data_IF_314901278207
#
_entry.id   IF_314901278207
#
_cell.length_a   1.000
_cell.length_b   1.000
_cell.length_c   1.000
_cell.angle_alpha   90.00
_cell.angle_beta   90.00
_cell.angle_gamma   90.00
#
_symmetry.space_group_name_H-M   'P 1'
#
loop_
_entity.id
_entity.type
_entity.pdbx_description
1 polymer ?
#
# COMPACT_ATOMS: atom_id res chain seq x y z
N UNK A 1 -27.88 -8.42 5.45
CA UNK A 1 -28.24 -7.18 5.92
C UNK A 1 -27.27 -6.53 4.52
N UNK A 2 -28.04 -6.21 3.81
CA UNK A 2 -27.10 -5.79 2.80
C UNK A 2 -26.03 -4.15 3.05
N UNK A 3 -24.99 -4.28 3.49
CA UNK A 3 -24.80 -3.17 3.50
C UNK A 3 -24.62 -2.15 2.24
N UNK A 4 -25.02 -1.43 1.66
CA UNK A 4 -24.66 -0.20 0.97
C UNK A 4 -23.41 0.72 1.01
N UNK A 5 -22.99 0.22 0.26
CA UNK A 5 -21.12 0.70 -0.17
C UNK A 5 -21.73 1.88 -1.15
N UNK A 6 -21.52 3.33 -0.35
CA UNK A 6 -21.21 4.55 -1.03
C UNK A 6 -20.56 4.44 -1.92
N UNK A 7 -21.16 4.35 -3.65
CA UNK A 7 -20.44 4.42 -4.58
C UNK A 7 -19.58 4.99 -4.98
N UNK A 8 -19.16 6.03 -4.21
CA UNK A 8 -17.27 6.82 -4.30
C UNK A 8 -17.19 6.42 -2.95
N UNK A 9 -15.34 6.36 -3.29
CA UNK A 9 -14.75 6.29 -2.01
C UNK A 9 -14.39 7.64 -1.37
N UNK A 10 -14.69 7.78 0.13
CA UNK A 10 -14.70 8.91 0.46
C UNK A 10 -13.17 10.32 0.24
N UNK A 11 -13.73 11.40 -0.54
CA UNK A 11 -12.38 11.93 -0.50
C UNK A 11 -11.26 12.23 0.28
N UNK A 12 -11.65 11.94 1.95
CA UNK A 12 -10.67 12.00 2.90
C UNK A 12 -10.04 11.22 3.04
N UNK A 13 -10.64 9.41 2.41
CA UNK A 13 -9.81 8.29 2.25
C UNK A 13 -8.54 8.37 1.70
N UNK A 14 -9.27 8.73 0.61
CA UNK A 14 -8.30 8.83 -0.93
C UNK A 14 -6.96 9.77 -0.59
N UNK A 15 -7.33 11.01 0.29
CA UNK A 15 -6.18 11.85 0.38
C UNK A 15 -5.51 10.89 1.30
N UNK A 16 -5.76 10.21 2.12
CA UNK A 16 -4.76 9.61 3.36
C UNK A 16 -3.88 8.43 2.72
N UNK A 17 -4.31 7.82 1.58
CA UNK A 17 -4.20 7.24 0.61
C UNK A 17 -3.00 7.16 0.13
N UNK A 18 -3.37 8.55 -0.95
CA UNK A 18 -2.34 9.56 -1.25
C UNK A 18 -1.07 9.63 -1.08
N UNK A 19 -1.41 10.63 0.47
CA UNK A 19 -0.36 10.81 1.27
C UNK A 19 0.72 9.70 1.65
N UNK A 20 0.45 8.26 1.50
CA UNK A 20 1.02 6.87 2.12
C UNK A 20 2.70 7.23 1.80
N UNK A 21 4.00 6.59 2.03
CA UNK A 21 5.29 6.54 1.92
C UNK A 21 5.26 5.44 0.55
N UNK A 22 5.53 6.20 -0.51
CA UNK A 22 6.20 4.89 -1.33
C UNK A 22 6.76 3.63 -1.34
N UNK A 23 6.56 2.65 -1.44
CA UNK A 23 7.24 1.25 -1.10
C UNK A 23 8.36 1.35 -2.02
N UNK A 24 10.05 1.13 -0.90
CA UNK A 24 10.62 0.71 -1.39
C UNK A 24 11.67 2.42 -1.33
N UNK A 25 11.09 3.09 -0.58
CA UNK A 25 11.69 4.85 -1.01
C UNK A 25 12.53 5.20 0.35
N UNK A 26 13.80 5.00 0.15
CA UNK A 26 14.88 5.56 0.89
C UNK A 26 14.57 6.83 2.29
N UNK A 27 13.72 7.39 2.05
CA UNK A 27 13.03 8.76 2.61
C UNK A 27 11.97 8.14 3.76
N UNK A 28 12.03 7.10 4.31
CA UNK A 28 10.76 7.03 4.94
C UNK A 28 10.76 7.60 6.43
N UNK A 29 9.87 8.44 6.31
CA UNK A 29 9.65 9.95 7.44
C UNK A 29 9.74 9.31 8.64
N UNK A 30 9.64 7.53 8.81
CA UNK A 30 9.40 6.98 10.36
C UNK A 30 10.49 5.80 10.34
N UNK A 31 10.74 5.70 11.86
CA UNK A 31 11.76 4.63 12.26
C UNK A 31 10.70 3.53 11.66
N UNK A 32 9.61 3.05 12.00
CA UNK A 32 8.73 2.24 11.91
C UNK A 32 8.38 1.47 10.45
N UNK A 33 8.36 2.95 9.58
CA UNK A 33 8.18 2.33 8.05
C UNK A 33 9.04 2.05 7.72
N UNK A 34 10.70 2.22 7.87
CA UNK A 34 11.95 2.07 7.82
C UNK A 34 12.08 0.20 8.51
N UNK A 35 11.30 0.19 9.27
CA UNK A 35 11.64 -1.23 10.13
C UNK A 35 10.67 -2.27 9.07
N UNK A 36 9.54 -1.81 8.61
CA UNK A 36 8.88 -2.31 8.10
C UNK A 36 8.97 -2.74 6.52
N UNK A 37 9.34 -2.38 6.27
CA UNK A 37 10.55 -2.46 4.45
C UNK A 37 11.84 -3.10 4.44
N UNK A 38 12.36 -3.11 5.45
CA UNK A 38 13.66 -4.00 5.81
C UNK A 38 13.68 -4.51 5.04
N UNK A 39 12.98 -5.53 4.74
CA UNK A 39 13.39 -6.58 3.65
C UNK A 39 12.92 -6.59 2.04
N UNK A 40 13.08 -5.36 1.77
CA UNK A 40 12.39 -4.54 0.77
C UNK A 40 14.13 -3.68 -0.39
N UNK A 41 14.97 -4.35 0.36
CA UNK A 41 16.91 -3.69 0.00
C UNK A 41 17.30 -4.21 -1.24
N UNK A 42 17.58 -3.71 -2.32
CA UNK A 42 18.33 -4.04 -3.14
C UNK A 42 17.96 -4.13 -4.34
N UNK A 43 17.04 -3.58 -5.33
CA UNK A 43 16.67 -3.57 -6.57
C UNK A 43 15.67 -2.28 -6.69
N UNK A 44 16.17 -1.36 -6.47
CA UNK A 44 15.39 -0.11 -6.50
C UNK A 44 14.51 0.98 -7.59
N UNK A 45 14.81 0.20 -8.85
CA UNK A 45 14.69 0.96 -10.03
C UNK A 45 13.83 -0.16 -10.35
N UNK A 46 13.52 -1.48 -10.20
CA UNK A 46 11.94 -1.77 -10.80
C UNK A 46 10.86 -1.95 -9.65
N UNK A 47 11.13 -1.67 -8.71
CA UNK A 47 9.50 -1.29 -7.63
C UNK A 47 9.55 0.21 -8.21
N UNK A 48 10.70 1.04 -8.61
CA UNK A 48 10.19 2.74 -8.76
C UNK A 48 9.24 2.23 -10.05
N UNK A 49 10.06 1.70 -11.16
CA UNK A 49 8.79 1.93 -12.53
C UNK A 49 7.44 1.14 -12.03
N UNK A 50 7.35 0.22 -11.10
CA UNK A 50 6.18 -0.49 -11.05
C UNK A 50 5.34 0.66 -10.00
N UNK A 51 5.78 1.56 -8.98
CA UNK A 51 5.20 2.19 -8.89
C UNK A 51 4.59 3.29 -9.65
N UNK A 52 5.41 3.73 -10.18
CA UNK A 52 4.86 4.60 -11.63
C UNK A 52 3.56 4.11 -12.24
N UNK A 53 3.89 3.52 -13.00
CA UNK A 53 2.88 2.32 -13.40
C UNK A 53 1.49 2.26 -12.94
N UNK A 54 1.49 2.08 -11.23
CA UNK A 54 0.63 2.04 -10.13
C UNK A 54 -0.03 2.72 -10.16
N UNK A 55 0.61 4.25 -9.98
CA UNK A 55 0.16 6.09 -10.39
C UNK A 55 -0.66 5.82 -11.13
N UNK A 56 -0.13 6.25 -12.14
CA UNK A 56 -0.83 6.48 -13.37
C UNK A 56 -2.59 5.58 -13.71
N UNK A 57 -1.95 4.24 -13.53
CA UNK A 57 -3.34 2.92 -13.54
C UNK A 57 -4.48 3.93 -12.54
N UNK A 58 -3.94 4.37 -10.99
CA UNK A 58 -4.78 4.88 -10.06
C UNK A 58 -4.38 5.96 -9.47
N UNK A 59 -5.11 7.08 -10.43
CA UNK A 59 -4.82 8.21 -10.48
C UNK A 59 -5.26 8.53 -8.67
N UNK A 60 -4.05 9.79 -8.05
CA UNK A 60 -4.29 10.23 -6.81
C UNK A 60 -4.28 8.75 -5.00
N UNK A 61 -3.90 7.66 -5.83
CA UNK A 61 -3.34 6.47 -4.94
C UNK A 61 -1.85 6.61 -4.80
N UNK A 62 -1.71 5.11 -3.36
CA UNK A 62 -0.19 4.98 -3.58
C UNK A 62 -0.52 3.71 -3.31
N UNK A 63 0.57 2.69 -3.84
CA UNK A 63 0.39 1.25 -3.58
C UNK A 63 0.67 1.14 -1.68
N UNK A 64 -0.08 0.65 -1.43
CA UNK A 64 -0.32 0.42 0.24
C UNK A 64 -1.00 -0.93 0.99
N UNK A 65 0.23 -1.56 1.13
CA UNK A 65 0.45 -3.63 1.22
C UNK A 65 1.25 -3.56 2.48
N UNK A 66 0.39 -4.08 3.46
CA UNK A 66 1.19 -5.08 4.51
C UNK A 66 2.08 -6.15 4.16
N UNK A 67 3.36 -5.83 4.44
CA UNK A 67 4.21 -6.48 4.03
C UNK A 67 4.61 -7.72 4.77
N UNK A 68 4.28 -7.70 6.33
CA UNK A 68 4.02 -8.67 7.18
C UNK A 68 5.61 -9.86 6.38
N UNK A 69 6.45 -9.88 6.82
CA UNK A 69 7.43 -10.46 6.09
C UNK A 69 7.53 -11.58 4.90
N UNK A 70 6.92 -10.80 4.13
CA UNK A 70 6.57 -11.46 2.29
C UNK A 70 8.10 -10.72 2.00
N UNK A 71 8.41 -11.59 1.26
CA UNK A 71 9.51 -10.74 0.17
C UNK A 71 9.36 -9.88 -1.21
N UNK A 72 9.90 -9.12 -1.25
CA UNK A 72 10.12 -8.42 -2.31
C UNK A 72 9.78 -8.77 -3.81
N UNK A 73 9.94 -10.26 -4.08
CA UNK A 73 9.01 -10.67 -5.79
C UNK A 73 7.86 -11.06 -5.20
N UNK A 74 7.41 -11.61 -4.34
CA UNK A 74 5.88 -11.52 -3.92
C UNK A 74 5.15 -10.11 -4.15
N UNK A 75 5.93 -9.10 -3.60
CA UNK A 75 5.36 -7.98 -3.05
C UNK A 75 4.78 -7.40 -4.24
N UNK A 76 5.94 -7.54 -5.76
CA UNK A 76 5.74 -7.20 -6.58
C UNK A 76 5.11 -7.76 -7.71
N UNK A 77 4.79 -9.00 -7.93
CA UNK A 77 3.86 -10.03 -8.01
C UNK A 77 2.55 -9.00 -7.72
N UNK A 78 1.84 -9.17 -6.86
CA UNK A 78 0.69 -8.48 -5.91
C UNK A 78 0.45 -7.36 -6.77
N UNK A 79 1.16 -6.29 -6.21
CA UNK A 79 1.43 -4.52 -7.11
C UNK A 79 1.27 -5.40 -8.64
N UNK A 80 1.96 -5.94 -9.59
CA UNK A 80 1.52 -6.08 -10.85
C UNK A 80 0.14 -6.81 -11.12
N UNK A 81 -0.13 -7.84 -10.19
CA UNK A 81 -1.66 -8.66 -10.35
C UNK A 81 -3.00 -7.32 -10.18
N UNK A 82 -2.61 -6.15 -9.40
CA UNK A 82 -3.79 -5.14 -9.39
C UNK A 82 -3.40 -4.29 -10.73
N UNK A 83 -2.64 -3.77 -10.58
CA UNK A 83 -2.54 -3.21 -12.17
C UNK A 83 -3.10 -4.07 -12.89
N UNK A 84 -2.85 -4.90 -13.48
CA UNK A 84 -4.02 -5.79 -14.20
C UNK A 84 -4.84 -6.12 -14.11
N UNK A 85 -5.60 -6.01 -12.97
CA UNK A 85 -7.14 -6.12 -12.40
C UNK A 85 -7.56 -4.72 -12.82
N UNK A 86 -6.47 -3.20 -12.69
CA UNK A 86 -7.27 -2.05 -12.98
C UNK A 86 -8.71 -2.09 -12.15
N UNK A 87 -9.17 -2.37 -11.32
CA UNK A 87 -10.26 -1.99 -10.60
C UNK A 87 -9.64 -0.83 -9.83
N UNK A 88 -10.06 0.04 -9.48
CA UNK A 88 -10.26 1.63 -8.66
C UNK A 88 -11.04 1.31 -7.53
N UNK A 89 -12.25 0.77 -7.50
CA UNK A 89 -12.89 0.84 -5.99
C UNK A 89 -12.59 -0.80 -5.51
N UNK A 90 -12.29 -1.60 -5.87
CA UNK A 90 -11.23 -2.64 -5.35
C UNK A 90 -10.00 -2.19 -5.08
N UNK A 91 -9.24 -1.52 -5.42
CA UNK A 91 -8.32 -1.18 -5.09
C UNK A 91 -8.17 -0.14 -4.00
N UNK A 92 -8.76 0.96 -3.80
CA UNK A 92 -9.64 1.49 -2.70
C UNK A 92 -9.65 1.21 -1.37
N UNK A 93 -10.55 -0.06 -1.33
CA UNK A 93 -10.62 -0.99 -0.46
C UNK A 93 -9.84 -1.78 0.10
N UNK A 94 -8.42 -2.45 -0.67
CA UNK A 94 -7.24 -3.33 -0.70
C UNK A 94 -6.81 -2.31 0.03
N UNK A 95 -6.58 -1.02 -0.49
CA UNK A 95 -5.36 -0.08 0.52
C UNK A 95 -5.74 0.28 1.89
N UNK A 96 -7.54 0.59 2.05
CA UNK A 96 -7.65 0.72 3.11
C UNK A 96 -7.34 -0.25 4.00
N UNK A 97 -7.92 -1.22 3.90
CA UNK A 97 -7.31 -2.71 4.60
C UNK A 97 -5.92 -2.81 5.17
N UNK A 98 -5.15 -2.48 4.21
CA UNK A 98 -3.75 -2.59 4.24
C UNK A 98 -3.66 -1.76 5.07
N UNK A 99 -4.20 -0.76 5.45
CA UNK A 99 -3.71 0.48 6.42
C UNK A 99 -3.87 0.29 7.77
N UNK A 100 -5.82 -0.56 8.12
CA UNK A 100 -5.49 -1.23 9.37
C UNK A 100 -5.19 -2.28 9.48
N UNK A 101 -4.46 -3.20 8.90
CA UNK A 101 -3.78 -4.28 9.22
C UNK A 101 -2.52 -3.71 9.70
N UNK A 102 -1.36 -2.98 9.05
CA UNK A 102 -0.54 -2.02 9.62
C UNK A 102 -0.78 -1.17 10.84
N UNK A 103 -1.80 -0.62 10.66
CA UNK A 103 -2.13 -0.06 12.06
C UNK A 103 -2.18 -1.23 13.49
N UNK A 104 -3.31 -1.90 13.25
CA UNK A 104 -3.35 -3.32 14.27
C UNK A 104 -1.93 -3.66 14.29
N UNK A 105 -0.63 -3.81 13.93
CA UNK A 105 0.33 -4.34 13.52
C UNK A 105 1.14 -3.93 14.66
N UNK A 106 1.08 -2.36 14.36
CA UNK A 106 2.01 -1.24 15.02
C UNK A 106 1.16 -1.24 16.49
N UNK A 107 0.38 -1.46 16.98
CA UNK A 107 -0.75 -1.06 18.18
C UNK A 107 -0.43 -2.43 18.73
N UNK A 108 -0.29 -3.45 18.47
CA UNK A 108 0.06 -4.98 19.09
C UNK A 108 1.36 -4.82 19.25
N UNK A 109 2.20 -4.36 19.10
CA UNK A 109 4.11 -4.40 19.36
C UNK A 109 3.99 -3.20 20.38
N UNK A 110 3.11 -2.14 20.46
CA UNK A 110 3.43 -1.23 21.22
C UNK A 110 2.53 -1.63 22.94
N UNK A 111 1.94 -2.67 22.43
CA UNK A 111 0.97 -3.27 23.83
C UNK A 111 2.45 -5.00 24.39
N UNK A 112 3.15 -5.38 23.19
CA UNK A 112 3.85 -6.10 23.94
C UNK A 112 4.90 -5.62 24.51
#
# INVERSE_FOLDING_TARGET
SSKSTPSNPNPVLLSVVGSHPRLGSKKVDSAQSASEQANLQGQGEQLTELNREYEEKFPGLRFVVFVNGRGRPEIMNDMRARIDRGDFAMEVDAALEAMCDIAKDRASKLLA
#
